data_IF_664227536190
#
_entry.id   IF_664227536190
#
_cell.length_a   1.000
_cell.length_b   1.000
_cell.length_c   1.000
_cell.angle_alpha   90.00
_cell.angle_beta   90.00
_cell.angle_gamma   90.00
#
_symmetry.space_group_name_H-M   'P 1'
#
loop_
_entity.id
_entity.type
_entity.pdbx_description
1 polymer ?
#
# COMPACT_ATOMS: atom_id res chain seq x y z
N UNK A 1 -12.02 -16.22 0.05
CA UNK A 1 -11.93 -15.31 0.59
C UNK A 1 -11.43 -14.59 2.29
N UNK A 2 -11.11 -13.46 2.04
CA UNK A 2 -9.77 -12.86 1.97
C UNK A 2 -10.28 -12.58 3.61
N UNK A 3 -10.38 -13.06 4.54
CA UNK A 3 -10.44 -12.31 6.00
C UNK A 3 -9.55 -11.23 6.14
N UNK A 4 -10.11 -9.82 6.64
CA UNK A 4 -10.01 -9.49 7.49
C UNK A 4 -8.59 -8.65 7.36
N UNK A 5 -8.77 -7.42 6.65
CA UNK A 5 -8.67 -5.51 7.09
C UNK A 5 -7.07 -5.27 7.05
N UNK A 6 -6.11 -5.46 6.89
CA UNK A 6 -4.52 -5.02 6.87
C UNK A 6 -5.35 -3.55 6.28
N UNK A 7 -6.00 -2.51 6.92
CA UNK A 7 -6.11 -0.95 6.42
C UNK A 7 -4.85 -0.51 6.03
N UNK A 8 -2.79 -1.07 6.26
CA UNK A 8 -2.57 -0.46 5.34
C UNK A 8 -2.64 -0.32 3.90
N UNK A 9 -2.92 0.54 2.94
CA UNK A 9 -2.90 0.70 1.76
C UNK A 9 -1.29 0.81 1.38
N UNK A 10 -0.21 0.54 2.10
CA UNK A 10 0.74 0.64 2.05
C UNK A 10 1.44 -1.01 2.10
N UNK A 11 2.53 -1.91 1.25
CA UNK A 11 3.08 -2.91 1.34
C UNK A 11 4.42 -2.56 0.76
N UNK A 12 5.69 -3.56 1.52
CA UNK A 12 6.82 -3.28 0.82
C UNK A 12 7.21 -4.48 0.16
N UNK A 13 7.82 -4.11 -0.85
CA UNK A 13 8.47 -4.59 -2.11
C UNK A 13 9.83 -4.98 -1.70
N UNK A 14 10.38 -6.33 -0.79
CA UNK A 14 11.65 -6.83 -0.83
C UNK A 14 12.46 -6.75 -1.68
N UNK A 15 12.15 -7.52 -3.33
CA UNK A 15 12.61 -7.42 -4.29
C UNK A 15 12.96 -5.65 -4.74
N UNK A 16 12.09 -5.17 -4.63
CA UNK A 16 12.59 -3.76 -5.67
C UNK A 16 13.17 -2.75 -4.19
N UNK A 17 12.88 -3.16 -3.30
CA UNK A 17 13.36 -2.42 -1.88
C UNK A 17 12.58 -0.97 -1.93
N UNK A 18 11.14 -1.08 -2.38
CA UNK A 18 10.59 0.21 -2.50
C UNK A 18 8.88 -0.39 -1.56
N UNK A 19 8.48 1.24 -1.15
CA UNK A 19 6.76 0.58 -0.74
C UNK A 19 6.14 0.83 -1.93
N UNK A 20 4.88 -0.07 -2.04
CA UNK A 20 3.69 -0.06 -2.47
C UNK A 20 2.72 0.47 -1.82
N UNK A 21 1.96 1.62 -2.38
CA UNK A 21 0.78 1.92 -2.05
C UNK A 21 -0.39 1.62 -3.33
N UNK A 22 -1.47 1.63 -2.12
CA UNK A 22 -2.59 1.46 -2.96
C UNK A 22 -3.17 3.01 -3.85
N UNK A 23 -3.26 3.20 -5.72
CA UNK A 23 -3.34 4.01 -5.99
C UNK A 23 -4.15 5.62 -5.06
N UNK A 24 -5.19 5.34 -4.67
CA UNK A 24 -5.79 6.39 -3.52
C UNK A 24 -5.29 6.73 -2.20
N UNK A 25 -4.62 5.67 -1.55
CA UNK A 25 -3.23 6.07 -0.70
C UNK A 25 -2.58 7.32 -0.74
N UNK A 26 -1.75 7.68 -2.35
CA UNK A 26 -1.03 7.93 -3.07
C UNK A 26 -1.32 8.94 -2.79
N UNK A 27 -2.46 8.83 -3.94
CA UNK A 27 -3.18 10.26 -4.19
C UNK A 27 -3.06 11.19 -3.01
N UNK A 28 -3.41 10.72 -1.87
CA UNK A 28 -3.92 11.53 -0.63
C UNK A 28 -2.47 12.05 0.02
N UNK A 29 -1.47 11.63 -0.13
CA UNK A 29 -0.36 12.17 0.58
C UNK A 29 0.37 13.11 -0.60
N UNK A 30 0.36 12.90 -1.62
CA UNK A 30 0.80 13.79 -2.84
C UNK A 30 0.10 15.19 -2.65
N UNK A 31 -1.06 15.43 -2.50
CA UNK A 31 -2.08 16.35 -2.47
C UNK A 31 -2.36 17.25 -0.77
#
# INVERSE_FOLDING_TARGET
MLSGKDNSGFGWDEHRQKVLAEDVVWYSYIS
#
